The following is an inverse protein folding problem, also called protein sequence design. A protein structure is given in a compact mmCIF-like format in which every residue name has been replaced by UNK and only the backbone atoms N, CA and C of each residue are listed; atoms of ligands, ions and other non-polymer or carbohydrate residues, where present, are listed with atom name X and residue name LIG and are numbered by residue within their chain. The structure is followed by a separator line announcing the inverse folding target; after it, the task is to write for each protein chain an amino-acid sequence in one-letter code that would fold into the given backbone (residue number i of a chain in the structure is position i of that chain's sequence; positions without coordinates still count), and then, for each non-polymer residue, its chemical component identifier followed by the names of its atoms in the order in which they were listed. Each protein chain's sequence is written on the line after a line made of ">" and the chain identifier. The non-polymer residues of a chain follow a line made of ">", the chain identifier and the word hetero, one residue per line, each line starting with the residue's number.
data_IF_017168855512
#
_entry.id   IF_017168855512
#
_cell.length_a   1.000
_cell.length_b   1.000
_cell.length_c   1.000
_cell.angle_alpha   90.00
_cell.angle_beta   90.00
_cell.angle_gamma   90.00
#
_symmetry.space_group_name_H-M   'P 1'
#
loop_
_entity.id
_entity.type
_entity.pdbx_description
1 polymer ?
#
# COMPACT_ATOMS: atom_id res chain seq x y z
N UNK A 1 39.38 19.98 -8.35
CA UNK A 1 40.24 18.85 -9.54
C UNK A 1 39.34 18.15 -10.30
N UNK A 2 39.28 17.31 -11.87
CA UNK A 2 38.76 16.82 -12.26
C UNK A 2 37.99 15.68 -11.24
N UNK A 3 39.01 14.88 -10.67
CA UNK A 3 38.88 14.02 -9.80
C UNK A 3 37.17 14.77 -8.84
N UNK A 4 37.67 15.81 -8.12
CA UNK A 4 36.54 16.16 -7.20
C UNK A 4 35.20 16.48 -7.95
N UNK A 5 34.74 16.90 -9.05
CA UNK A 5 33.66 16.89 -10.09
C UNK A 5 33.49 15.45 -10.51
N UNK A 6 33.98 14.77 -10.98
CA UNK A 6 33.68 13.27 -11.03
C UNK A 6 33.11 12.69 -9.54
N UNK A 7 33.35 13.02 -8.83
CA UNK A 7 33.06 12.25 -7.50
C UNK A 7 31.82 12.87 -7.20
N UNK A 8 31.66 14.11 -7.28
CA UNK A 8 30.54 14.99 -6.97
C UNK A 8 28.99 14.29 -7.91
N UNK A 9 29.48 14.01 -9.51
CA UNK A 9 28.74 13.68 -10.37
C UNK A 9 28.12 12.47 -9.97
N UNK A 10 28.87 11.47 -9.48
CA UNK A 10 29.01 9.83 -8.74
C UNK A 10 28.01 10.27 -7.90
N UNK A 11 28.07 10.78 -6.83
CA UNK A 11 27.19 10.85 -5.73
C UNK A 11 26.01 11.44 -6.38
N UNK A 12 25.95 12.53 -7.00
CA UNK A 12 24.11 13.06 -7.73
C UNK A 12 23.63 11.83 -8.45
N UNK A 13 24.27 11.16 -9.36
CA UNK A 13 24.06 10.18 -10.05
C UNK A 13 23.63 8.62 -9.21
N UNK A 14 23.99 8.61 -8.18
CA UNK A 14 23.80 7.59 -7.08
C UNK A 14 22.54 7.74 -6.17
N UNK A 15 22.00 9.21 -6.15
CA UNK A 15 21.06 9.52 -5.18
C UNK A 15 20.27 9.54 -5.96
N UNK A 16 19.81 10.28 -7.02
CA UNK A 16 19.13 10.09 -8.35
C UNK A 16 18.34 8.66 -8.31
N UNK A 17 19.24 7.76 -9.14
CA UNK A 17 19.04 6.59 -9.31
C UNK A 17 18.53 5.77 -7.86
N UNK A 18 18.87 5.61 -6.49
CA UNK A 18 18.08 5.43 -5.14
C UNK A 18 16.70 6.07 -5.03
N UNK A 19 16.79 7.63 -5.49
CA UNK A 19 15.23 7.90 -5.57
C UNK A 19 14.04 7.31 -6.30
N UNK A 20 14.75 7.25 -7.26
CA UNK A 20 13.66 6.94 -8.83
C UNK A 20 13.45 5.04 -8.25
N UNK A 21 14.59 4.38 -7.51
CA UNK A 21 14.21 3.03 -7.75
C UNK A 21 13.23 2.68 -6.59
N UNK A 22 13.91 3.71 -5.39
CA UNK A 22 12.47 4.14 -4.46
C UNK A 22 11.40 4.30 -4.81
N UNK A 23 10.70 5.24 -5.82
CA UNK A 23 9.83 5.59 -6.21
C UNK A 23 9.11 4.55 -7.01
N UNK A 24 10.00 3.43 -7.91
CA UNK A 24 9.27 2.25 -8.56
C UNK A 24 8.96 1.01 -7.34
N UNK A 25 9.03 1.10 -6.65
CA UNK A 25 9.42 0.04 -5.63
C UNK A 25 7.70 0.29 -4.36
N UNK A 26 7.37 1.80 -4.42
CA UNK A 26 6.26 2.02 -3.83
C UNK A 26 5.10 2.64 -4.78
N UNK A 27 5.25 2.23 -5.83
CA UNK A 27 4.45 1.91 -7.00
C UNK A 27 3.88 0.46 -6.89
N UNK A 28 4.59 -0.44 -7.19
CA UNK A 28 4.63 -1.84 -7.27
C UNK A 28 4.11 -1.97 -5.86
N UNK A 29 4.47 -1.99 -4.45
CA UNK A 29 3.80 -1.71 -3.53
C UNK A 29 2.07 -1.31 -3.08
N UNK A 30 2.17 -0.32 -3.39
CA UNK A 30 0.42 0.27 -3.85
C UNK A 30 -0.63 -0.79 -4.50
N UNK A 31 0.46 -0.86 -5.95
CA UNK A 31 -0.61 -1.62 -6.80
C UNK A 31 -0.98 -3.52 -5.77
N UNK A 32 -0.14 -3.64 -5.15
CA UNK A 32 0.10 -5.00 -4.56
C UNK A 32 -1.26 -4.77 -3.46
N UNK A 33 -1.08 -3.85 -2.83
CA UNK A 33 -2.29 -3.53 -1.76
C UNK A 33 -3.64 -3.30 -2.24
N UNK A 34 -3.75 -2.40 -3.73
CA UNK A 34 -4.41 -2.07 -3.87
C UNK A 34 -5.76 -3.65 -4.47
N UNK A 35 -4.75 -4.62 -5.25
CA UNK A 35 -5.42 -5.74 -5.72
C UNK A 35 -5.54 -6.66 -4.24
N UNK A 36 -5.39 -6.52 -3.34
CA UNK A 36 -5.57 -7.08 -1.97
C UNK A 36 -6.70 -6.79 -1.22
N UNK A 37 -7.02 -5.53 -1.46
CA UNK A 37 -8.04 -4.59 -0.73
C UNK A 37 -9.54 -5.38 -1.98
N UNK A 38 -9.18 -4.99 -3.13
CA UNK A 38 -10.44 -5.31 -4.09
C UNK A 38 -11.05 -6.48 -3.76
N UNK A 39 -9.79 -7.66 -3.78
CA UNK A 39 -10.23 -9.13 -3.41
C UNK A 39 -11.28 -9.25 -2.53
N UNK A 40 -10.87 -8.68 -1.51
CA UNK A 40 -11.69 -8.86 -0.01
C UNK A 40 -12.46 -8.12 0.37
N UNK A 41 -12.75 -6.74 -0.58
CA UNK A 41 -13.66 -5.53 -0.21
C UNK A 41 -15.07 -6.08 0.19
N UNK A 42 -15.37 -6.67 -0.87
CA UNK A 42 -17.05 -6.96 -1.27
C UNK A 42 -17.38 -7.89 -0.59
N UNK A 43 -16.85 -8.64 0.64
CA UNK A 43 -17.20 -9.75 1.54
C UNK A 43 -17.06 -8.83 2.74
N UNK A 44 -16.21 -8.22 2.72
CA UNK A 44 -16.14 -6.96 4.09
C UNK A 44 -17.09 -6.21 3.99
N UNK A 45 -17.74 -5.45 3.55
CA UNK A 45 -17.81 -4.74 3.35
C UNK A 45 -19.54 -3.98 4.12
N UNK A 46 -20.09 -5.32 4.16
CA UNK A 46 -21.06 -5.59 5.28
C UNK A 46 -20.76 -5.06 6.45
N UNK A 47 -19.55 -5.25 7.32
CA UNK A 47 -19.48 -4.88 8.18
C UNK A 47 -18.00 -3.52 8.94
N UNK A 48 -18.09 -3.00 7.92
CA UNK A 48 -17.31 -1.45 7.74
C UNK A 48 -18.48 -0.43 7.58
N UNK A 49 -18.21 -0.11 8.55
CA UNK A 49 -18.83 1.05 8.74
C UNK A 49 -18.65 2.33 7.77
N UNK A 50 -19.88 2.84 6.98
CA UNK A 50 -19.94 4.06 6.01
C UNK A 50 -18.76 4.97 5.84
N UNK A 51 -18.08 5.25 6.90
CA UNK A 51 -17.47 6.47 7.37
C UNK A 51 -15.84 5.90 6.80
N UNK A 52 -15.45 4.59 7.46
CA UNK A 52 -14.22 4.23 7.08
C UNK A 52 -13.83 4.08 5.67
N UNK A 53 -15.56 2.65 4.68
CA UNK A 53 -15.39 2.40 3.41
C UNK A 53 -15.06 3.75 2.49
N UNK A 54 -15.62 5.01 2.81
CA UNK A 54 -15.37 6.06 2.30
C UNK A 54 -13.97 6.65 2.53
N UNK A 55 -12.97 6.82 3.42
CA UNK A 55 -11.66 6.47 3.70
C UNK A 55 -10.97 6.12 2.82
N UNK A 56 -11.44 4.55 3.32
CA UNK A 56 -10.56 3.69 2.15
C UNK A 56 -10.89 3.72 0.78
N UNK A 57 -11.93 4.30 0.13
CA UNK A 57 -12.26 4.10 -1.35
C UNK A 57 -11.06 5.21 -1.71
N UNK A 58 -11.49 6.64 -0.70
CA UNK A 58 -10.60 7.92 -0.94
C UNK A 58 -9.23 7.57 -1.43
N UNK A 59 -8.34 7.00 -0.72
CA UNK A 59 -7.41 6.37 -0.27
C UNK A 59 -7.14 5.50 -1.82
N UNK A 60 -7.51 4.56 -1.73
CA UNK A 60 -7.21 3.53 -2.65
C UNK A 60 -7.82 4.66 -4.02
N UNK A 61 -8.37 5.36 -4.77
CA UNK A 61 -8.59 6.50 -5.40
C UNK A 61 -7.21 7.23 -5.86
N UNK A 62 -6.61 7.81 -4.42
CA UNK A 62 -5.25 8.70 -4.05
C UNK A 62 -3.97 7.47 -4.60
N UNK A 63 -3.88 6.17 -4.28
CA UNK A 63 -3.18 5.40 -4.94
C UNK A 63 -3.00 4.60 -6.71
N UNK A 64 -4.37 4.95 -6.64
CA UNK A 64 -4.34 4.60 -8.36
C UNK A 64 -4.12 5.72 -9.19
N UNK A 65 -4.45 7.04 -8.67
CA UNK A 65 -4.00 8.29 -9.27
C UNK A 65 -2.09 8.24 -9.53
N UNK A 66 -1.84 7.55 -7.92
CA UNK A 66 -0.11 7.62 -8.11
C UNK A 66 0.47 6.75 -8.52
N UNK A 67 -0.12 5.39 -9.17
CA UNK A 67 0.40 4.59 -10.20
C UNK A 67 0.31 4.86 -11.33
N UNK A 68 -0.42 6.03 -11.63
CA UNK A 68 -1.12 5.82 -12.76
C UNK A 68 -0.07 7.34 -13.13
N UNK A 69 0.11 8.17 -13.00
CA UNK A 69 0.82 9.00 -13.02
C UNK A 69 2.18 8.94 -13.06
N UNK A 70 2.99 7.99 -12.50
CA UNK A 70 3.86 6.86 -12.59
C UNK A 70 5.11 7.75 -11.22
N UNK A 71 6.39 7.05 -11.21
CA UNK A 71 7.42 6.74 -10.62
C UNK A 71 8.45 8.07 -10.70
N UNK A 72 8.43 8.96 -10.48
CA UNK A 72 9.60 10.11 -10.34
C UNK A 72 10.75 10.18 -8.85
N UNK A 73 11.45 10.47 -9.06
CA UNK A 73 12.50 10.55 -7.83
C UNK A 73 12.30 11.48 -6.91
N UNK A 74 11.67 12.89 -7.89
CA UNK A 74 11.16 14.02 -7.43
C UNK A 74 9.35 13.59 -6.29
N UNK A 75 9.11 12.68 -6.92
CA UNK A 75 7.79 12.32 -6.17
C UNK A 75 7.67 11.16 -5.04
N UNK A 76 9.34 10.69 -4.65
CA UNK A 76 9.32 9.87 -3.78
C UNK A 76 8.56 9.83 -2.49
N UNK A 77 8.75 11.21 -2.00
CA UNK A 77 8.04 11.10 -0.34
C UNK A 77 6.85 11.39 -0.53
N UNK A 78 6.13 12.13 -1.62
CA UNK A 78 4.45 12.10 -2.09
C UNK A 78 4.00 10.44 -2.25
N UNK A 79 4.73 9.23 -2.82
CA UNK A 79 4.68 8.26 -3.05
C UNK A 79 4.30 7.78 -1.65
N UNK A 80 5.39 7.83 -0.88
CA UNK A 80 5.37 7.07 0.04
C UNK A 80 4.74 7.45 1.56
N UNK A 81 4.32 9.19 1.40
CA UNK A 81 2.99 9.41 2.06
C UNK A 81 1.81 8.54 1.72
N UNK A 82 1.25 8.36 0.61
CA UNK A 82 0.37 7.84 -0.48
C UNK A 82 -0.03 6.44 -0.11
N UNK A 83 0.97 5.60 0.24
CA UNK A 83 1.43 4.00 0.42
C UNK A 83 0.67 4.21 1.78
N UNK A 84 1.46 4.80 2.72
CA UNK A 84 1.05 5.08 4.45
C UNK A 84 0.16 5.35 4.80
N UNK A 85 -1.21 6.28 4.18
CA UNK A 85 -2.43 6.77 3.73
C UNK A 85 -3.50 5.30 3.08
N UNK A 86 -2.42 4.58 2.24
CA UNK A 86 -3.69 3.02 2.19
C UNK A 86 -3.12 2.22 3.15
N UNK A 87 -2.53 2.36 3.80
CA UNK A 87 -1.87 1.12 4.88
C UNK A 87 -2.74 1.15 5.93
N UNK A 88 -2.73 2.47 6.45
CA UNK A 88 -3.52 3.37 7.51
C UNK A 88 -5.60 2.86 7.14
N UNK A 89 -6.09 3.13 6.11
CA UNK A 89 -7.17 3.37 5.65
C UNK A 89 -7.73 1.57 5.81
N UNK A 90 -6.50 1.18 5.07
CA UNK A 90 -6.71 -0.62 5.25
C UNK A 90 -7.04 -1.45 5.85
N UNK A 91 -6.67 -0.76 7.31
CA UNK A 91 -6.52 -1.61 8.85
C UNK A 91 -7.88 -2.15 9.33
N UNK A 92 -8.66 -1.33 9.42
CA UNK A 92 -10.60 -1.95 9.40
C UNK A 92 -10.22 -3.33 8.39
N UNK A 93 -10.41 -3.16 6.85
CA UNK A 93 -10.36 -4.44 6.73
C UNK A 93 -9.75 -5.40 6.73
N UNK A 94 -8.55 -5.15 7.33
CA UNK A 94 -7.62 -5.95 7.91
C UNK A 94 -8.27 -6.93 9.13
N UNK A 95 -8.55 -5.93 10.05
CA UNK A 95 -9.45 -6.90 11.26
C UNK A 95 -10.55 -7.25 11.22
N UNK A 96 -11.53 -7.23 10.36
CA UNK A 96 -12.51 -7.47 9.80
C UNK A 96 -12.25 -9.05 9.12
N UNK A 97 -11.10 -9.24 8.24
CA UNK A 97 -10.70 -10.33 7.66
C UNK A 97 -9.95 -11.17 8.37
N UNK A 98 -9.55 -10.46 9.51
CA UNK A 98 -8.74 -11.54 10.83
C UNK A 98 -9.70 -12.05 11.48
N UNK A 99 -11.37 -11.45 11.93
CA UNK A 99 -11.66 -12.09 12.91
C UNK A 99 -12.93 -12.88 12.29
N UNK A 100 -13.31 -12.68 10.84
CA UNK A 100 -13.96 -13.87 10.34
C UNK A 100 -13.14 -15.25 9.83
N UNK A 101 -11.66 -15.03 10.04
CA UNK A 101 -10.73 -16.23 9.91
C UNK A 101 -10.60 -16.83 10.90
N UNK A 102 -10.77 -16.52 12.61
CA UNK A 102 -10.88 -16.95 13.68
C UNK A 102 -11.96 -17.44 13.90
N UNK A 103 -12.86 -16.62 13.43
CA UNK A 103 -14.56 -17.41 13.60
C UNK A 103 -14.49 -18.27 13.04
N UNK A 104 -14.06 -18.95 11.76
CA UNK A 104 -14.32 -20.00 10.82
C UNK A 104 -13.23 -20.89 11.62
N UNK A 105 -12.29 -20.24 12.17
CA UNK A 105 -11.36 -21.85 12.87
C UNK A 105 -11.68 -22.31 14.10
N UNK A 106 -12.64 -21.16 15.09
CA UNK A 106 -13.26 -21.50 16.32
C UNK A 106 -14.68 -22.41 15.47
N UNK A 107 -15.41 -22.16 14.97
CA UNK A 107 -16.21 -22.78 14.58
C UNK A 107 -16.35 -24.15 14.07
N UNK A 108 -15.10 -24.35 13.33
CA UNK A 108 -14.63 -25.74 12.50
C UNK A 108 -14.30 -26.75 13.35
N UNK A 109 -13.16 -26.54 14.52
CA UNK A 109 -12.98 -27.60 15.72
C UNK A 109 -14.18 -27.88 16.07
N UNK A 110 -15.25 -26.93 16.81
CA UNK A 110 -16.75 -27.75 17.29
C UNK A 110 -17.47 -28.25 16.20
N UNK A 111 -16.95 -28.51 15.01
CA UNK A 111 -17.87 -29.43 13.88
C UNK A 111 -16.91 -30.83 13.90
N UNK A 112 -15.53 -30.65 14.70
CA UNK A 112 -14.76 -32.11 13.99
C UNK A 112 -14.99 -32.80 15.91
N UNK A 113 -14.75 -32.03 16.94
CA UNK A 113 -14.65 -32.83 18.30
C UNK A 113 -16.26 -33.82 18.64
N UNK A 114 -16.98 -34.20 17.78
CA UNK A 114 -18.53 -34.78 17.59
C UNK A 114 -18.21 -36.30 17.36
#
# INVERSE_FOLDING_TARGET
>A
SEVETMLHEGYANAQADFDHRRAVELITEMGTMLKAIDKNLEAAKPQLDPETLDDLTKAQAAAQTAITTGPTAAAKDALQITRDKLEQAALPLAAVLMDNVVKKAVSGKDLGDL
#
